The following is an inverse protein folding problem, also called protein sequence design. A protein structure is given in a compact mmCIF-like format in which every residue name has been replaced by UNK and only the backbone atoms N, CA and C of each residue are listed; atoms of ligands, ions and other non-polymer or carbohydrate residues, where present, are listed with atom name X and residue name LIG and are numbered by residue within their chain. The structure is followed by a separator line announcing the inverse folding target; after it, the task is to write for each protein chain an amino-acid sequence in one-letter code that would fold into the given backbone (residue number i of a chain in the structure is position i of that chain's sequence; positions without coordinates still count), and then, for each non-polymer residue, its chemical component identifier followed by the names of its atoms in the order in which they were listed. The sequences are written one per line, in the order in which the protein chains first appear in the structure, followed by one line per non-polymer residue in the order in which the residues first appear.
data_IF_247090103343
#
_entry.id   IF_247090103343
#
_cell.length_a   1.000
_cell.length_b   1.000
_cell.length_c   1.000
_cell.angle_alpha   90.00
_cell.angle_beta   90.00
_cell.angle_gamma   90.00
#
_symmetry.space_group_name_H-M   'P 1'
#
loop_
_entity.id
_entity.type
_entity.pdbx_description
1 polymer ?
#
# COMPACT_ATOMS: atom_id res chain seq x y z
N UNK A 1 10.77 7.07 14.30
CA UNK A 1 9.99 5.95 13.31
C UNK A 1 9.78 4.61 14.26
N UNK A 2 8.61 3.72 13.77
CA UNK A 2 8.16 2.62 14.45
C UNK A 2 9.07 1.25 13.50
N UNK A 3 9.39 1.54 12.31
CA UNK A 3 9.58 0.74 11.47
C UNK A 3 8.40 0.00 10.67
N UNK A 4 7.86 0.38 10.26
CA UNK A 4 6.69 -0.41 9.51
C UNK A 4 6.17 0.22 8.24
N UNK A 5 5.66 0.00 7.36
CA UNK A 5 5.53 0.01 5.77
C UNK A 5 4.03 0.39 5.70
N UNK A 6 3.47 1.13 4.45
CA UNK A 6 2.38 1.46 4.13
C UNK A 6 2.08 1.50 2.56
N UNK A 7 1.65 0.34 2.22
CA UNK A 7 0.84 0.67 0.67
C UNK A 7 -0.54 0.78 0.57
N UNK A 8 -0.85 1.06 -0.89
CA UNK A 8 -1.88 0.96 -1.33
C UNK A 8 -2.35 -0.31 -2.28
N UNK A 9 -1.52 -1.56 -1.61
CA UNK A 9 -1.31 -2.50 -2.41
C UNK A 9 -0.78 -2.80 -3.54
N UNK A 10 -0.11 -1.48 -4.21
CA UNK A 10 0.36 -1.25 -5.76
C UNK A 10 2.11 -0.57 -5.24
N UNK A 11 2.01 0.44 -4.51
CA UNK A 11 3.40 1.12 -4.52
C UNK A 11 3.72 1.72 -2.69
N UNK A 12 3.91 2.03 -2.22
CA UNK A 12 4.04 3.27 -1.04
C UNK A 12 3.59 4.31 -0.66
N UNK A 13 2.60 4.37 -0.10
CA UNK A 13 1.56 5.09 0.10
C UNK A 13 1.60 6.86 0.16
N UNK A 14 3.24 6.89 0.49
CA UNK A 14 3.80 8.45 0.26
C UNK A 14 4.19 8.81 -0.81
N UNK A 15 4.80 7.82 -1.93
CA UNK A 15 4.47 8.46 -3.44
C UNK A 15 3.47 8.67 -3.79
N UNK A 16 2.53 8.42 -3.65
CA UNK A 16 1.61 8.59 -4.58
C UNK A 16 0.74 10.11 -4.69
N UNK A 17 1.41 10.62 -5.93
CA UNK A 17 0.36 12.18 -5.65
C UNK A 17 -0.82 12.18 -6.04
N UNK A 18 -1.81 12.55 -5.35
CA UNK A 18 -3.32 12.58 -5.66
C UNK A 18 -3.80 13.54 -6.70
N UNK A 19 -4.74 13.14 -7.51
CA UNK A 19 -5.21 13.65 -8.79
C UNK A 19 -6.42 14.43 -8.34
N UNK A 20 -6.94 14.76 -7.12
CA UNK A 20 -8.23 15.19 -6.40
C UNK A 20 -8.11 15.26 -4.90
N UNK A 21 -8.34 16.46 -4.81
CA UNK A 21 -8.99 16.40 -2.68
C UNK A 21 -9.27 15.66 -2.31
N UNK A 22 -10.03 14.65 -2.73
CA UNK A 22 -11.05 13.83 -2.01
C UNK A 22 -10.46 12.16 -3.01
N UNK A 23 -9.74 11.92 -3.04
CA UNK A 23 -8.72 10.82 -3.99
C UNK A 23 -8.92 9.88 -2.59
N UNK A 24 -9.52 8.34 -2.87
CA UNK A 24 -9.40 7.39 -1.67
C UNK A 24 -8.71 6.52 -2.70
N UNK A 25 -7.60 5.48 -2.08
CA UNK A 25 -7.29 4.90 -2.15
C UNK A 25 -7.41 3.42 -1.14
N UNK A 26 -7.35 1.96 -1.50
CA UNK A 26 -6.89 1.00 -0.32
C UNK A 26 -5.51 1.50 0.17
N UNK A 27 -6.01 0.85 1.67
CA UNK A 27 -5.07 0.92 2.72
C UNK A 27 -4.51 -0.27 3.09
N UNK A 28 -3.04 -0.34 2.78
CA UNK A 28 -2.42 -1.60 4.27
C UNK A 28 -1.57 -0.72 4.98
N UNK A 29 -1.34 -1.34 6.43
CA UNK A 29 -0.15 -0.35 6.82
C UNK A 29 0.30 -1.35 8.31
N UNK A 30 1.10 -1.74 8.51
CA UNK A 30 1.91 -1.99 10.04
C UNK A 30 2.99 -2.45 9.72
N UNK A 31 3.56 -4.11 10.10
CA UNK A 31 4.44 -4.42 10.17
C UNK A 31 4.65 -4.88 8.86
N UNK A 32 6.25 -4.24 8.07
CA UNK A 32 6.62 -4.25 6.89
C UNK A 32 6.40 -5.84 6.13
N UNK A 33 7.04 -7.03 6.76
CA UNK A 33 6.82 -8.37 6.17
C UNK A 33 5.16 -8.67 5.85
N UNK A 34 4.59 -8.49 7.01
CA UNK A 34 2.65 -8.53 6.70
C UNK A 34 2.46 -7.54 5.10
N UNK A 35 2.72 -6.76 5.01
CA UNK A 35 2.35 -5.56 4.19
C UNK A 35 2.77 -5.94 2.87
N UNK A 36 4.19 -6.14 2.91
CA UNK A 36 4.95 -6.62 1.78
C UNK A 36 4.27 -8.12 1.12
N UNK A 37 3.86 -8.97 1.89
CA UNK A 37 3.15 -10.31 1.66
C UNK A 37 1.83 -10.11 1.27
N UNK A 38 0.85 -9.21 1.85
CA UNK A 38 -0.22 -8.46 1.39
C UNK A 38 -0.19 -8.05 -0.44
N UNK A 39 0.74 -7.50 -0.47
CA UNK A 39 0.89 -6.73 -2.28
C UNK A 39 1.27 -8.06 -2.69
N UNK A 40 2.12 -9.27 -2.21
CA UNK A 40 2.35 -10.31 -2.94
C UNK A 40 1.05 -11.38 -4.00
N UNK A 41 0.28 -11.25 -2.65
CA UNK A 41 -1.11 -11.64 -3.24
C UNK A 41 -2.12 -11.13 -4.03
N UNK A 42 -2.12 -9.62 -3.53
CA UNK A 42 -2.20 -8.58 -4.63
C UNK A 42 -1.81 -8.73 -5.87
N UNK A 43 -0.91 -8.88 -6.39
CA UNK A 43 0.13 -8.95 -7.38
C UNK A 43 -0.39 -10.15 -8.58
N UNK A 44 -0.75 -11.58 -7.44
CA UNK A 44 -0.58 -12.21 -7.64
C UNK A 44 -2.15 -12.86 -8.18
N UNK A 45 -2.96 -11.97 -8.27
CA UNK A 45 -4.34 -12.34 -8.22
C UNK A 45 -5.57 -11.35 -8.85
N UNK A 46 -4.49 -9.74 -9.12
CA UNK A 46 -5.19 -8.81 -9.70
C UNK A 46 -4.62 -8.99 -11.24
N UNK A 47 -5.69 -10.04 -12.05
CA UNK A 47 -5.38 -9.52 -13.31
C UNK A 47 -6.85 -8.85 -14.19
#
# INVERSE_FOLDING_TARGET
HAGGYASDGKQPILDIVPESLHQRTPLFIGNQDLVEKAESFIALYDT
#
